data_IF_156911987906
#
_entry.id   IF_156911987906
#
_cell.length_a   1.000
_cell.length_b   1.000
_cell.length_c   1.000
_cell.angle_alpha   90.00
_cell.angle_beta   90.00
_cell.angle_gamma   90.00
#
_symmetry.space_group_name_H-M   'P 1'
#
loop_
_entity.id
_entity.type
_entity.pdbx_description
1 polymer ?
#
# COMPACT_ATOMS: atom_id res chain seq x y z
N UNK A 1 66.09 8.22 12.32
CA UNK A 1 65.74 8.59 11.55
C UNK A 1 65.01 8.76 10.78
N UNK A 2 63.32 9.55 10.60
CA UNK A 2 61.79 9.17 10.15
C UNK A 2 62.51 8.18 8.64
N UNK A 3 61.62 7.07 8.65
CA UNK A 3 60.63 6.58 6.98
C UNK A 3 59.75 7.20 7.14
N UNK A 4 59.47 7.75 6.06
CA UNK A 4 57.95 8.17 5.39
C UNK A 4 57.28 7.38 4.84
N UNK A 5 56.15 7.00 5.41
CA UNK A 5 55.13 6.46 4.88
C UNK A 5 54.59 7.31 3.86
N UNK A 6 54.28 6.80 2.57
CA UNK A 6 53.36 7.38 1.81
C UNK A 6 52.06 7.12 2.20
N UNK A 7 50.87 7.30 3.01
CA UNK A 7 49.79 7.06 2.92
C UNK A 7 48.81 7.57 1.29
N UNK A 8 48.65 6.50 0.81
CA UNK A 8 48.12 6.56 -0.91
C UNK A 8 46.53 6.85 0.02
N UNK A 9 46.06 8.24 -0.36
CA UNK A 9 44.03 8.56 0.18
C UNK A 9 43.64 7.61 -1.30
N UNK A 10 42.68 6.30 -0.27
CA UNK A 10 41.97 5.72 -1.33
C UNK A 10 40.71 6.83 -1.80
N UNK A 11 40.56 7.31 -2.41
CA UNK A 11 39.32 8.08 -2.53
C UNK A 11 38.26 7.02 -2.41
N UNK A 12 37.41 6.54 -1.69
CA UNK A 12 36.35 5.79 -2.01
C UNK A 12 35.16 6.95 -2.89
N UNK A 13 35.54 6.32 -4.27
CA UNK A 13 34.32 5.83 -5.22
C UNK A 13 33.18 4.89 -4.34
N UNK A 14 32.32 5.15 -4.07
CA UNK A 14 30.99 4.44 -3.32
C UNK A 14 30.23 3.61 -4.62
N UNK A 15 31.03 2.90 -5.38
CA UNK A 15 30.11 1.81 -5.97
C UNK A 15 29.14 1.71 -5.06
N UNK A 16 27.81 1.77 -5.41
CA UNK A 16 26.46 1.36 -4.94
C UNK A 16 26.58 0.18 -5.48
N UNK A 17 26.70 -0.97 -4.95
CA UNK A 17 26.77 -2.08 -4.88
C UNK A 17 25.51 -2.46 -6.37
N UNK A 18 25.65 -2.72 -7.26
CA UNK A 18 24.31 -2.88 -8.50
C UNK A 18 23.46 -3.41 -7.78
N UNK A 19 22.36 -2.89 -7.12
CA UNK A 19 21.44 -4.14 -6.70
C UNK A 19 20.50 -3.97 -8.23
N UNK A 20 20.00 -5.66 -7.91
CA UNK A 20 19.38 -5.78 -9.49
C UNK A 20 18.17 -5.21 -9.68
N UNK A 21 17.56 -4.91 -8.98
CA UNK A 21 15.73 -4.09 -8.15
C UNK A 21 16.40 -3.15 -7.26
N UNK A 22 14.75 -2.55 -6.67
CA UNK A 22 14.65 -1.94 -5.50
C UNK A 22 13.31 -2.44 -5.32
N UNK A 23 13.19 -2.12 -3.61
CA UNK A 23 11.87 -2.71 -3.52
C UNK A 23 11.22 -1.23 -3.16
N UNK A 24 9.50 -1.64 -3.31
CA UNK A 24 8.56 -1.31 -3.50
C UNK A 24 7.80 -0.56 -2.15
N UNK A 25 7.09 -0.18 -1.83
CA UNK A 25 6.42 0.16 -0.78
C UNK A 25 7.25 -0.56 0.84
N UNK A 26 6.98 -0.93 1.94
CA UNK A 26 7.16 -1.68 2.73
C UNK A 26 8.08 -2.92 2.63
N UNK A 27 8.91 -3.56 3.62
CA UNK A 27 9.41 -4.96 3.49
C UNK A 27 10.28 -4.99 4.27
N UNK A 28 10.43 -5.86 4.70
CA UNK A 28 11.39 -6.86 5.99
C UNK A 28 12.45 -7.90 5.36
N UNK A 29 13.85 -7.35 5.21
CA UNK A 29 14.94 -8.72 4.88
C UNK A 29 14.92 -9.46 6.00
N UNK A 30 15.19 -10.43 5.93
CA UNK A 30 15.66 -12.68 6.54
C UNK A 30 16.45 -13.26 6.03
N UNK A 31 16.32 -14.03 6.73
CA UNK A 31 17.67 -15.25 6.49
C UNK A 31 16.69 -15.75 5.37
N UNK A 32 15.42 -15.65 4.67
CA UNK A 32 14.76 -16.80 3.97
C UNK A 32 15.07 -16.08 2.49
N UNK A 33 14.88 -14.48 2.77
CA UNK A 33 14.47 -13.40 1.80
C UNK A 33 14.21 -12.32 1.95
N UNK A 34 13.24 -11.49 1.00
CA UNK A 34 13.07 -10.17 1.28
C UNK A 34 10.66 -10.46 1.60
N UNK A 35 10.59 -10.16 2.83
CA UNK A 35 8.88 -10.04 2.85
C UNK A 35 8.32 -9.19 2.64
N UNK A 36 7.55 -9.29 1.92
CA UNK A 36 6.33 -8.09 1.52
C UNK A 36 5.06 -8.41 2.40
N UNK A 37 4.47 -7.75 3.04
CA UNK A 37 3.39 -7.88 3.71
C UNK A 37 1.83 -6.86 3.44
N UNK A 38 2.45 -5.54 2.63
CA UNK A 38 1.25 -4.70 2.11
C UNK A 38 1.02 -4.65 1.17
N UNK A 39 -0.32 -4.76 0.91
CA UNK A 39 -0.65 -4.14 -0.60
C UNK A 39 0.14 -3.25 -1.06
N UNK A 40 0.26 -3.56 -2.90
CA UNK A 40 1.06 -2.97 -3.35
C UNK A 40 2.85 -2.44 -3.14
N UNK A 41 3.25 -3.38 -1.95
CA UNK A 41 4.18 -3.51 -1.44
C UNK A 41 5.03 -5.32 -3.00
N UNK A 42 6.45 -4.74 -3.38
CA UNK A 42 6.79 -5.44 -4.12
C UNK A 42 8.39 -5.10 -4.50
N UNK A 43 8.85 -5.12 -5.92
CA UNK A 43 9.63 -5.02 -6.24
C UNK A 43 9.82 -4.41 -7.52
N UNK A 44 10.48 -3.67 -8.20
CA UNK A 44 10.91 -3.11 -9.11
C UNK A 44 11.93 -2.74 -10.26
N UNK A 45 12.19 -2.92 -11.09
CA UNK A 45 13.47 -3.18 -11.75
C UNK A 45 13.93 -2.64 -13.00
N UNK A 46 14.55 -2.06 -14.06
CA UNK A 46 14.68 -1.65 -15.39
C UNK A 46 15.74 -2.11 -15.89
N UNK A 47 15.05 -2.71 -17.23
CA UNK A 47 15.97 -3.67 -18.39
C UNK A 47 16.47 -2.84 -19.32
N UNK A 48 17.59 -2.36 -19.84
CA UNK A 48 18.36 -1.61 -20.69
C UNK A 48 17.65 -2.11 -22.00
N UNK A 49 17.17 -1.29 -23.02
CA UNK A 49 17.33 -2.31 -24.65
C UNK A 49 18.11 -3.15 -24.98
N UNK A 50 17.78 -3.89 -25.32
CA UNK A 50 18.79 -5.12 -26.09
C UNK A 50 18.37 -5.57 -27.05
N UNK A 51 18.65 -6.41 -27.64
CA UNK A 51 19.01 -6.96 -29.28
C UNK A 51 17.85 -8.22 -29.24
N UNK A 52 17.01 -8.74 -28.04
CA UNK A 52 16.47 -9.78 -28.11
C UNK A 52 15.85 -9.69 -27.03
N UNK A 53 14.37 -10.37 -26.36
CA UNK A 53 13.66 -10.27 -25.87
C UNK A 53 14.59 -10.55 -24.21
N UNK A 54 14.33 -10.18 -23.46
CA UNK A 54 14.92 -10.34 -22.23
C UNK A 54 14.12 -11.01 -20.89
N UNK A 55 14.91 -12.23 -20.88
CA UNK A 55 13.44 -13.08 -19.48
C UNK A 55 13.96 -12.74 -17.96
N UNK A 56 13.30 -12.55 -16.98
CA UNK A 56 13.27 -12.64 -16.18
C UNK A 56 12.97 -13.51 -15.14
N UNK A 57 13.32 -13.93 -14.26
CA UNK A 57 12.51 -15.27 -13.21
C UNK A 57 12.98 -14.62 -11.93
N UNK A 58 11.69 -14.51 -11.06
CA UNK A 58 11.03 -14.05 -9.91
C UNK A 58 10.52 -14.85 -9.07
N UNK A 59 11.75 -16.08 -8.37
CA UNK A 59 10.95 -16.39 -7.55
C UNK A 59 10.38 -16.29 -5.87
N UNK A 60 9.26 -16.60 -5.55
CA UNK A 60 8.10 -16.17 -4.46
C UNK A 60 7.83 -17.34 -4.24
N UNK A 61 7.73 -17.14 -2.11
CA UNK A 61 7.55 -18.50 -1.55
C UNK A 61 6.28 -17.96 -0.64
N UNK A 62 5.28 -18.39 -0.34
CA UNK A 62 4.77 -18.29 1.13
C UNK A 62 4.82 -19.36 1.52
N UNK A 63 4.48 -19.26 3.09
CA UNK A 63 4.87 -20.12 4.13
C UNK A 63 3.80 -20.81 3.96
N UNK A 64 4.29 -22.21 4.30
CA UNK A 64 3.40 -23.24 4.13
C UNK A 64 2.39 -23.86 5.75
N UNK A 65 2.83 -23.01 6.03
CA UNK A 65 1.97 -23.07 7.80
C UNK A 65 0.48 -22.93 7.03
N UNK A 66 -0.65 -23.71 7.93
CA UNK A 66 -1.82 -24.12 7.52
C UNK A 66 -2.74 -23.14 7.71
N UNK A 67 -3.17 -22.23 6.56
CA UNK A 67 -4.30 -21.64 6.65
C UNK A 67 -5.24 -22.44 6.97
N UNK A 68 -5.83 -22.10 8.14
CA UNK A 68 -7.19 -22.58 8.34
C UNK A 68 -8.15 -21.15 9.07
N UNK A 69 -8.86 -20.85 7.96
CA UNK A 69 -10.48 -19.81 8.61
C UNK A 69 -11.01 -20.23 10.11
N UNK A 70 -11.38 -19.59 10.71
CA UNK A 70 -12.24 -20.63 11.82
C UNK A 70 -12.92 -21.47 11.61
N UNK A 71 -13.22 -22.00 10.59
CA UNK A 71 -13.51 -22.91 9.98
C UNK A 71 -13.22 -24.58 9.41
N UNK A 72 -11.65 -23.89 9.27
CA UNK A 72 -10.84 -25.10 8.79
C UNK A 72 -10.52 -24.79 7.08
N UNK A 73 -10.68 -24.03 6.37
CA UNK A 73 -10.15 -23.80 5.18
C UNK A 73 -9.46 -22.79 4.72
N UNK A 74 -8.57 -23.22 3.48
CA UNK A 74 -7.26 -23.00 3.45
C UNK A 74 -7.75 -21.56 2.54
N UNK A 75 -6.90 -20.42 2.52
CA UNK A 75 -7.01 -19.25 2.09
C UNK A 75 -6.28 -19.85 0.46
N UNK A 76 -6.82 -19.38 -0.66
CA UNK A 76 -6.33 -19.94 -2.44
C UNK A 76 -4.82 -18.98 -2.43
N UNK A 77 -4.14 -18.58 -1.70
CA UNK A 77 -2.75 -17.70 -1.68
C UNK A 77 -2.90 -16.24 -1.83
N UNK A 78 -1.86 -15.90 -2.20
CA UNK A 78 -1.44 -13.93 -2.19
C UNK A 78 -1.16 -14.17 -3.83
N UNK A 79 -1.88 -12.94 -3.91
CA UNK A 79 -1.82 -12.55 -5.66
C UNK A 79 -0.88 -11.30 -6.07
N UNK A 80 0.04 -12.04 -6.49
CA UNK A 80 1.19 -10.88 -6.99
C UNK A 80 0.99 -10.59 -9.08
N UNK A 81 1.49 -9.10 -9.14
CA UNK A 81 0.83 -8.67 -10.27
C UNK A 81 2.17 -8.71 -11.06
N UNK A 82 2.24 -8.29 -12.77
CA UNK A 82 3.51 -7.95 -13.19
C UNK A 82 2.74 -6.88 -14.15
N UNK A 83 3.52 -5.86 -14.22
CA UNK A 83 3.20 -4.78 -14.46
C UNK A 83 5.00 -3.98 -15.36
N UNK A 84 5.05 -3.90 -16.74
CA UNK A 84 5.84 -3.46 -18.18
C UNK A 84 5.32 -2.06 -17.94
N UNK A 85 6.23 -0.89 -17.81
CA UNK A 85 6.02 0.25 -18.28
C UNK A 85 4.57 1.07 -17.76
N UNK A 86 3.97 0.19 -16.67
CA UNK A 86 2.83 0.80 -16.03
C UNK A 86 1.63 -0.58 -16.27
N UNK A 87 1.94 -0.78 -17.55
CA UNK A 87 1.31 -1.62 -18.53
C UNK A 87 0.80 -3.12 -17.51
N UNK A 88 -0.33 -3.85 -17.12
CA UNK A 88 -0.28 -5.10 -16.95
C UNK A 88 0.10 -6.03 -17.74
N UNK A 89 0.73 -6.94 -17.24
CA UNK A 89 1.27 -8.21 -18.02
C UNK A 89 0.23 -9.58 -17.56
N UNK A 90 0.78 -9.56 -16.51
CA UNK A 90 0.51 -10.91 -16.09
C UNK A 90 0.22 -10.66 -14.40
N UNK A 91 -0.86 -11.96 -13.51
CA UNK A 91 -0.63 -11.90 -12.35
C UNK A 91 -1.04 -13.44 -12.40
N UNK A 92 0.33 -13.77 -10.79
CA UNK A 92 0.16 -15.19 -10.47
C UNK A 92 -0.29 -15.43 -9.27
N UNK A 93 -1.23 -16.52 -8.44
CA UNK A 93 -1.45 -16.67 -7.24
C UNK A 93 -0.24 -17.61 -6.52
N UNK A 94 0.30 -16.68 -5.84
CA UNK A 94 1.25 -17.61 -4.86
C UNK A 94 0.64 -18.47 -3.61
N UNK A 95 0.86 -19.56 -3.49
CA UNK A 95 0.31 -20.73 -2.79
C UNK A 95 1.24 -21.09 -2.09
N UNK A 96 1.12 -21.54 -0.56
CA UNK A 96 1.68 -21.99 0.39
C UNK A 96 2.12 -23.63 -0.26
N UNK A 97 3.58 -23.66 -0.14
CA UNK A 97 4.61 -24.59 -0.74
C UNK A 97 5.62 -24.98 -0.35
N UNK A 98 6.04 -26.32 -0.74
CA UNK A 98 7.78 -26.39 -0.33
C UNK A 98 8.54 -25.63 -1.17
N UNK A 99 7.76 -25.83 -2.79
CA UNK A 99 8.58 -25.05 -4.18
C UNK A 99 7.93 -23.80 -4.51
N UNK A 100 8.91 -22.92 -4.72
CA UNK A 100 8.87 -21.62 -5.14
C UNK A 100 7.45 -21.34 -6.06
N UNK A 101 6.90 -20.15 -6.02
CA UNK A 101 6.34 -19.82 -7.37
C UNK A 101 7.01 -19.34 -8.49
N UNK A 102 7.90 -19.21 -9.54
CA UNK A 102 8.68 -18.55 -10.41
C UNK A 102 7.41 -17.88 -11.43
N UNK A 103 7.57 -16.61 -11.44
CA UNK A 103 7.02 -15.35 -11.81
C UNK A 103 7.88 -15.53 -12.92
N UNK A 104 7.84 -15.81 -14.59
CA UNK A 104 8.40 -15.76 -15.68
C UNK A 104 8.14 -14.17 -16.46
N UNK A 105 8.85 -13.42 -16.31
CA UNK A 105 8.34 -12.10 -17.16
C UNK A 105 9.53 -12.11 -18.79
N UNK A 106 9.15 -11.60 -19.82
CA UNK A 106 9.64 -11.33 -21.01
C UNK A 106 9.65 -10.51 -21.68
N UNK A 107 10.66 -9.33 -20.92
CA UNK A 107 10.82 -8.41 -21.66
C UNK A 107 10.65 -7.93 -22.56
N UNK A 108 10.44 -7.02 -23.40
CA UNK A 108 10.61 -6.61 -24.96
C UNK A 108 11.80 -5.93 -25.14
N UNK A 109 12.47 -6.39 -26.48
CA UNK A 109 13.73 -5.54 -26.30
C UNK A 109 14.17 -4.31 -26.52
N UNK A 110 13.08 -3.52 -26.55
CA UNK A 110 12.97 -1.89 -26.33
C UNK A 110 13.48 -1.60 -25.02
N UNK A 111 13.46 -2.22 -23.78
CA UNK A 111 13.77 -2.68 -22.36
C UNK A 111 12.32 -2.07 -21.55
N UNK A 112 12.69 -1.71 -20.18
CA UNK A 112 11.76 -0.84 -19.91
C UNK A 112 12.03 -0.70 -17.97
N UNK A 113 11.04 -0.41 -17.42
CA UNK A 113 10.90 -0.89 -16.19
C UNK A 113 9.60 -1.85 -16.11
N UNK A 114 10.03 -2.54 -14.86
CA UNK A 114 9.19 -4.00 -14.64
C UNK A 114 8.76 -3.39 -12.75
N UNK A 115 7.56 -3.51 -12.76
CA UNK A 115 6.67 -3.58 -11.12
C UNK A 115 6.43 -5.08 -10.76
N UNK A 116 6.87 -5.93 -9.70
CA UNK A 116 6.52 -7.07 -9.77
C UNK A 116 5.75 -6.54 -8.03
N UNK A 117 4.43 -6.97 -7.72
CA UNK A 117 3.56 -6.27 -6.93
C UNK A 117 2.94 -7.56 -6.34
N UNK A 118 2.59 -7.55 -5.03
CA UNK A 118 1.79 -7.66 -4.13
C UNK A 118 0.65 -7.22 -4.54
N UNK A 119 -0.54 -7.95 -5.17
CA UNK A 119 -1.90 -6.47 -5.04
C UNK A 119 -3.20 -6.64 -4.69
N UNK A 120 -2.91 -7.94 -3.53
CA UNK A 120 -3.70 -8.35 -2.41
C UNK A 120 -3.35 -8.30 -1.50
N UNK A 121 -4.24 -7.31 -0.74
CA UNK A 121 -3.61 -7.09 0.81
C UNK A 121 -3.40 -8.16 1.75
N UNK A 122 -3.25 -8.11 3.06
CA UNK A 122 -3.05 -9.02 4.23
C UNK A 122 -4.48 -9.78 4.69
N UNK A 123 -4.52 -10.50 5.37
CA UNK A 123 -6.09 -10.97 6.12
C UNK A 123 -5.39 -11.42 7.36
N UNK A 124 -5.88 -10.69 8.62
CA UNK A 124 -5.49 -10.74 10.06
C UNK A 124 -5.01 -12.39 10.18
N UNK A 125 -3.87 -12.39 10.03
CA UNK A 125 -2.98 -13.80 10.35
C UNK A 125 -2.52 -13.62 11.57
N UNK A 126 -2.59 -14.61 12.19
CA UNK A 126 -1.01 -14.66 13.38
C UNK A 126 0.03 -15.11 12.62
N UNK A 127 0.95 -14.14 13.10
CA UNK A 127 2.41 -14.20 12.64
C UNK A 127 2.88 -13.58 11.28
N UNK A 128 3.78 -13.68 10.76
CA UNK A 128 3.90 -13.18 9.48
C UNK A 128 3.82 -14.21 8.42
N UNK A 129 2.73 -15.17 8.68
CA UNK A 129 2.60 -16.07 7.93
C UNK A 129 2.16 -15.86 6.21
N UNK A 130 1.34 -14.27 5.83
CA UNK A 130 0.91 -14.22 4.68
C UNK A 130 2.24 -13.54 4.03
N UNK A 131 3.03 -12.83 4.43
CA UNK A 131 3.98 -12.11 3.99
C UNK A 131 4.60 -13.60 2.45
N UNK A 132 4.84 -12.58 1.18
CA UNK A 132 5.41 -13.44 0.34
C UNK A 132 6.71 -12.90 0.37
N UNK A 133 7.46 -14.15 0.13
CA UNK A 133 8.94 -13.90 0.36
C UNK A 133 9.44 -13.80 -0.97
N UNK A 134 10.48 -12.88 -1.42
CA UNK A 134 11.29 -12.70 -2.58
C UNK A 134 12.44 -13.97 -1.85
N UNK A 135 12.94 -14.78 -2.75
CA UNK A 135 13.26 -15.99 -2.32
C UNK A 135 14.79 -15.85 -4.14
N UNK A 136 14.41 -15.26 -5.01
CA UNK A 136 15.51 -15.31 -5.68
C UNK A 136 15.07 -14.66 -6.82
N UNK A 137 16.24 -13.71 -7.97
CA UNK A 137 15.74 -13.26 -8.50
C UNK A 137 17.12 -13.24 -9.82
N UNK A 138 16.65 -13.91 -11.34
CA UNK A 138 17.66 -14.16 -12.09
C UNK A 138 17.20 -13.38 -13.23
N UNK A 139 17.77 -12.96 -14.27
CA UNK A 139 17.74 -12.63 -15.68
C UNK A 139 18.93 -12.25 -16.13
N UNK A 140 18.35 -13.09 -17.56
CA UNK A 140 19.46 -12.97 -18.51
C UNK A 140 20.07 -11.80 -19.16
N UNK A 141 19.58 -10.09 -18.65
CA UNK A 141 20.63 -9.09 -19.06
C UNK A 141 21.13 -8.29 -17.69
N UNK A 142 21.80 -7.73 -17.58
CA UNK A 142 21.65 -6.49 -16.79
C UNK A 142 20.78 -5.63 -16.23
N UNK A 143 20.18 -5.76 -14.81
CA UNK A 143 18.83 -5.15 -14.95
C UNK A 143 19.36 -4.29 -13.39
N UNK A 144 18.68 -3.23 -13.04
CA UNK A 144 19.07 -1.74 -12.29
C UNK A 144 18.17 -1.31 -11.47
N UNK A 145 18.04 -1.03 -9.85
CA UNK A 145 16.46 -0.58 -9.47
C UNK A 145 16.43 0.97 -9.94
N UNK A 146 15.31 1.28 -10.13
CA UNK A 146 14.21 2.28 -10.97
C UNK A 146 14.90 3.58 -10.54
N UNK A 147 15.66 4.56 -10.87
CA UNK A 147 15.86 6.39 -10.44
C UNK A 147 14.41 6.53 -9.83
N UNK A 148 14.56 6.83 -8.51
CA UNK A 148 12.68 7.75 -8.08
C UNK A 148 12.36 8.31 -8.46
N UNK A 149 11.14 8.42 -8.66
CA UNK A 149 10.01 9.19 -9.28
C UNK A 149 9.87 10.53 -8.47
N UNK A 150 9.62 11.87 -9.16
CA UNK A 150 9.60 13.29 -8.85
C UNK A 150 8.63 13.21 -7.39
N UNK A 151 8.00 12.55 -7.11
CA UNK A 151 7.08 12.35 -5.75
C UNK A 151 6.89 11.17 -5.18
N UNK A 152 7.17 11.13 -3.89
CA UNK A 152 6.75 9.85 -3.25
C UNK A 152 5.72 10.12 -2.29
N UNK A 153 4.55 9.23 -2.34
CA UNK A 153 3.30 9.59 -1.28
C UNK A 153 2.86 8.45 -0.36
N UNK A 154 2.83 8.43 1.02
CA UNK A 154 2.56 7.63 1.13
C UNK A 154 1.08 7.09 1.96
N UNK A 155 0.48 6.71 1.44
CA UNK A 155 -1.01 5.82 1.42
C UNK A 155 -1.27 5.29 2.68
N UNK A 156 -2.42 5.72 3.56
CA UNK A 156 -2.86 4.98 4.82
C UNK A 156 -4.04 5.18 4.73
N UNK A 157 -4.52 4.02 5.14
CA UNK A 157 -6.30 3.69 4.91
C UNK A 157 -6.92 2.10 4.75
N UNK A 158 -7.91 2.02 5.29
CA UNK A 158 -8.64 1.08 4.85
C UNK A 158 -8.58 0.00 3.56
N UNK A 159 -9.94 -0.88 3.88
CA UNK A 159 -10.67 -1.14 2.52
C UNK A 159 -10.36 -0.64 1.17
N UNK A 160 -10.52 0.47 0.97
CA UNK A 160 -10.84 1.22 0.07
C UNK A 160 -9.57 1.40 -0.59
N UNK A 161 -8.27 1.65 0.23
CA UNK A 161 -7.08 1.74 -0.04
C UNK A 161 -6.54 0.72 0.02
N UNK A 162 -6.73 -0.63 0.48
CA UNK A 162 -6.23 -1.83 -0.26
C UNK A 162 -6.96 -2.05 -1.54
N UNK A 163 -8.01 -1.32 -1.84
CA UNK A 163 -8.52 -2.09 -3.29
C UNK A 163 -9.50 -3.27 -3.13
N UNK A 164 -10.06 -2.99 -1.94
CA UNK A 164 -10.68 -4.14 -1.66
C UNK A 164 -11.84 -4.21 -2.23
N UNK A 165 -12.43 -5.20 -3.21
CA UNK A 165 -13.61 -5.37 -4.12
C UNK A 165 -13.51 -5.31 -5.46
N UNK A 166 -12.52 -4.64 -5.89
CA UNK A 166 -12.34 -3.76 -6.83
C UNK A 166 -12.60 -4.67 -8.21
N UNK A 167 -12.02 -5.95 -8.41
CA UNK A 167 -12.51 -6.96 -9.10
C UNK A 167 -13.75 -7.54 -9.58
N UNK A 168 -14.66 -7.24 -8.74
CA UNK A 168 -16.15 -7.88 -8.42
C UNK A 168 -17.23 -6.44 -9.08
N UNK A 169 -18.80 -6.76 -8.80
CA UNK A 169 -20.01 -6.35 -8.29
C UNK A 169 -20.65 -6.76 -7.83
N UNK A 170 -21.69 -5.89 -7.25
CA UNK A 170 -22.31 -5.86 -6.02
C UNK A 170 -22.96 -7.39 -5.53
N UNK A 171 -23.03 -7.89 -6.96
CA UNK A 171 -24.10 -8.92 -6.79
C UNK A 171 -23.33 -10.64 -7.30
N UNK A 172 -22.16 -10.44 -6.87
CA UNK A 172 -21.09 -11.26 -7.51
C UNK A 172 -21.29 -12.29 -6.74
N UNK A 173 -21.30 -13.74 -6.89
CA UNK A 173 -21.14 -14.90 -5.96
C UNK A 173 -20.11 -14.96 -5.17
N UNK A 174 -18.58 -14.13 -5.67
CA UNK A 174 -17.70 -14.26 -5.40
C UNK A 174 -17.60 -13.56 -3.98
N UNK A 175 -18.44 -12.53 -3.42
CA UNK A 175 -18.93 -11.71 -2.69
C UNK A 175 -19.95 -12.57 -1.51
N UNK A 176 -20.37 -13.59 -1.58
CA UNK A 176 -21.42 -14.19 -0.89
C UNK A 176 -19.75 -15.53 0.07
N UNK A 177 -19.11 -15.29 -0.13
CA UNK A 177 -17.62 -16.07 0.83
C UNK A 177 -16.59 -15.90 0.93
N UNK A 178 -16.47 -15.09 2.34
CA UNK A 178 -16.05 -14.09 2.75
C UNK A 178 -14.32 -14.06 3.03
N UNK A 179 -14.25 -15.66 2.91
CA UNK A 179 -12.91 -16.31 3.04
C UNK A 179 -11.93 -16.86 1.99
N UNK A 180 -12.22 -16.68 0.81
CA UNK A 180 -11.38 -16.62 -0.40
C UNK A 180 -11.65 -15.36 -0.73
N UNK A 181 -11.85 -14.34 -0.70
CA UNK A 181 -13.04 -12.80 -1.37
C UNK A 181 -11.01 -12.06 -1.35
N UNK A 182 -10.01 -11.76 -0.66
CA UNK A 182 -8.92 -10.83 -0.71
C UNK A 182 -8.43 -10.83 -2.24
N UNK A 183 -7.87 -12.42 -1.88
CA UNK A 183 -6.94 -12.62 -3.74
C UNK A 183 -8.05 -12.70 -4.66
N UNK A 184 -9.14 -12.20 -4.94
CA UNK A 184 -9.70 -12.71 -5.89
C UNK A 184 -10.24 -11.58 -6.70
N UNK A 185 -10.90 -10.69 -5.37
CA UNK A 185 -11.06 -9.28 -5.65
C UNK A 185 -10.62 -7.85 -5.56
N UNK A 186 -9.94 -8.49 -4.58
CA UNK A 186 -8.68 -7.32 -3.94
C UNK A 186 -7.60 -7.02 -5.05
N UNK A 187 -7.52 -5.90 -5.29
CA UNK A 187 -6.27 -5.18 -6.09
C UNK A 187 -5.64 -3.99 -5.85
N UNK A 188 -4.73 -3.49 -4.85
CA UNK A 188 -4.45 -2.31 -4.96
C UNK A 188 -3.51 -1.89 -5.94
N UNK A 189 -3.02 -2.64 -6.98
CA UNK A 189 -2.55 -1.59 -8.43
C UNK A 189 -3.86 -0.86 -8.70
N UNK A 190 -4.60 -1.51 -8.93
CA UNK A 190 -6.06 -0.69 -9.18
C UNK A 190 -6.62 0.36 -8.07
N UNK A 191 -6.19 0.59 -6.78
CA UNK A 191 -6.98 1.16 -5.62
C UNK A 191 -6.65 2.51 -6.32
N UNK A 192 -7.17 3.23 -5.89
CA UNK A 192 -7.23 4.72 -5.71
C UNK A 192 -6.12 5.09 -5.51
N UNK A 193 -5.24 4.77 -4.68
CA UNK A 193 -3.89 5.33 -4.17
C UNK A 193 -2.89 4.81 -5.21
N UNK A 194 -2.99 3.50 -5.81
CA UNK A 194 -2.02 3.48 -7.20
C UNK A 194 -2.27 4.02 -7.94
N UNK A 195 -3.60 4.26 -8.39
CA UNK A 195 -4.41 5.12 -9.19
C UNK A 195 -3.52 6.37 -9.74
N UNK A 196 -4.07 7.13 -8.22
CA UNK A 196 -3.80 8.90 -7.69
C UNK A 196 -1.96 8.66 -8.01
N UNK A 197 -1.40 7.67 -7.64
CA UNK A 197 0.49 8.07 -8.06
C UNK A 197 0.86 7.84 -8.91
N UNK A 198 -0.17 7.01 -10.10
CA UNK A 198 0.01 6.80 -11.63
C UNK A 198 -0.13 8.11 -12.09
N UNK A 199 -1.15 9.14 -11.36
CA UNK A 199 -1.66 10.02 -12.58
C UNK A 199 -0.48 11.32 -11.83
N UNK A 200 -0.16 11.40 -10.93
CA UNK A 200 1.04 11.96 -10.35
C UNK A 200 2.59 11.86 -10.48
N UNK A 201 2.31 10.84 -11.92
CA UNK A 201 3.86 10.27 -12.04
C UNK A 201 4.46 9.89 -10.07
N UNK A 202 3.98 9.31 -9.48
CA UNK A 202 4.12 9.16 -8.05
C UNK A 202 5.32 7.57 -7.76
N UNK A 203 6.40 7.49 -6.86
CA UNK A 203 6.33 6.66 -6.15
C UNK A 203 5.41 6.46 -5.02
N UNK A 204 4.94 4.96 -4.20
CA UNK A 204 4.54 4.86 -3.43
C UNK A 204 4.38 4.07 -2.65
N UNK A 205 4.12 4.07 -1.15
CA UNK A 205 4.02 3.13 -0.56
C UNK A 205 2.55 3.00 0.21
N UNK A 206 1.66 1.91 0.53
CA UNK A 206 0.54 1.62 0.50
C UNK A 206 0.20 0.86 2.28
N UNK A 207 0.04 1.63 3.01
CA UNK A 207 -0.22 0.77 4.36
C UNK A 207 -1.99 0.73 4.56
N UNK A 208 -2.34 -0.40 4.27
CA UNK A 208 -3.80 -0.42 4.42
C UNK A 208 -4.29 -1.79 4.36
N UNK A 209 -5.33 -2.05 5.50
CA UNK A 209 -5.84 -3.66 5.64
C UNK A 209 -7.82 -2.87 5.85
N UNK A 210 -8.34 -4.00 5.28
CA UNK A 210 -9.86 -4.05 5.58
C UNK A 210 -10.27 -4.13 6.87
N UNK A 211 -11.24 -3.02 7.32
CA UNK A 211 -12.29 -3.07 8.36
C UNK A 211 -10.90 -3.15 9.87
N UNK A 212 -10.14 -2.16 9.24
CA UNK A 212 -9.50 -1.71 10.62
C UNK A 212 -9.71 0.17 10.25
N UNK A 213 -10.13 0.96 11.90
CA UNK A 213 -10.54 1.66 12.08
C UNK A 213 -9.43 2.49 12.92
N UNK A 214 -9.68 3.77 13.06
CA UNK A 214 -8.76 4.58 14.17
C UNK A 214 -8.24 4.06 16.04
N UNK A 215 -9.93 3.91 16.30
CA UNK A 215 -9.65 3.84 17.73
C UNK A 215 -10.38 1.84 17.67
N UNK A 216 -10.89 1.19 16.73
CA UNK A 216 -11.22 -0.61 16.97
C UNK A 216 -12.18 -0.51 17.49
N UNK A 217 -13.29 0.43 17.25
CA UNK A 217 -14.48 -0.31 17.94
C UNK A 217 -15.26 -1.02 17.01
N UNK A 218 -16.34 -1.31 17.22
CA UNK A 218 -17.16 -2.14 17.14
C UNK A 218 -16.85 -3.64 15.91
N UNK A 219 -15.65 -4.25 16.15
CA UNK A 219 -15.30 -5.05 15.13
C UNK A 219 -14.50 -5.03 14.44
N UNK A 220 -14.22 -3.66 14.45
CA UNK A 220 -13.02 -2.99 13.53
C UNK A 220 -11.78 -3.28 14.66
N UNK A 221 -10.48 -3.48 13.35
CA UNK A 221 -9.03 -3.49 14.81
C UNK A 221 -8.54 -2.14 14.37
N UNK A 222 -7.98 -1.90 15.33
CA UNK A 222 -7.21 0.08 14.93
C UNK A 222 -6.14 0.01 14.48
N UNK A 223 -5.91 0.84 13.65
CA UNK A 223 -4.70 0.64 12.41
C UNK A 223 -3.42 0.97 13.17
N UNK A 224 -3.71 2.03 14.39
CA UNK A 224 -2.21 2.19 15.63
C UNK A 224 -1.69 0.60 15.44
N UNK A 225 -2.14 -0.38 16.07
CA UNK A 225 -1.36 -1.12 15.92
C UNK A 225 -0.39 -2.11 14.93
N UNK A 226 -0.90 -1.53 13.65
CA UNK A 226 -0.14 -2.29 12.79
C UNK A 226 0.71 -1.10 12.05
N UNK A 227 0.14 0.18 12.37
CA UNK A 227 0.88 1.52 11.61
C UNK A 227 2.47 1.37 11.30
N UNK A 228 3.35 1.07 12.31
CA UNK A 228 4.72 1.01 12.29
C UNK A 228 5.37 -0.34 11.96
N UNK A 229 4.34 -1.42 11.89
CA UNK A 229 5.11 -2.81 10.83
C UNK A 229 5.74 -2.86 9.68
N UNK A 230 6.32 -3.49 9.42
CA UNK A 230 7.19 -3.47 8.09
C UNK A 230 6.46 -4.67 7.21
N UNK A 231 6.28 -5.56 8.06
CA UNK A 231 4.64 -6.17 7.70
C UNK A 231 3.66 -6.12 8.84
N UNK A 232 2.34 -6.26 8.16
CA UNK A 232 0.94 -5.91 8.80
C UNK A 232 0.85 -6.54 10.04
N UNK A 233 0.76 -7.80 9.81
CA UNK A 233 0.28 -8.56 11.17
C UNK A 233 1.16 -9.21 12.20
N UNK A 234 2.39 -9.11 11.97
CA UNK A 234 3.84 -9.64 12.54
C UNK A 234 4.23 -8.61 13.77
N UNK A 235 3.68 -8.96 15.03
CA UNK A 235 3.43 -8.29 16.43
C UNK A 235 5.14 -8.06 17.22
N UNK A 236 6.26 -8.63 15.96
CA UNK A 236 7.51 -8.93 17.04
C UNK A 236 7.99 -7.10 16.36
N UNK A 237 9.16 -6.98 17.67
CA UNK A 237 9.78 -5.37 17.55
C UNK A 237 10.69 -5.89 16.55
N UNK A 238 11.02 -7.07 16.01
CA UNK A 238 11.82 -6.86 14.81
C UNK A 238 11.37 -6.62 13.57
N UNK A 239 9.94 -6.36 13.34
CA UNK A 239 8.52 -6.26 12.37
C UNK A 239 9.24 -4.94 11.91
N UNK A 240 9.00 -4.11 13.45
CA UNK A 240 9.18 -2.29 13.13
C UNK A 240 9.84 -1.97 12.18
N UNK A 241 9.09 -0.98 11.05
CA UNK A 241 9.74 -0.44 10.30
C UNK A 241 10.82 0.79 9.82
N UNK A 242 11.83 0.38 9.56
CA UNK A 242 12.58 1.65 9.73
C UNK A 242 12.48 2.97 9.02
N UNK A 243 11.62 3.90 9.45
CA UNK A 243 11.56 5.06 9.04
C UNK A 243 12.95 5.68 8.62
N UNK A 244 13.92 5.31 9.05
CA UNK A 244 14.91 6.21 8.51
C UNK A 244 15.58 5.74 7.50
N UNK A 245 15.30 4.46 7.53
CA UNK A 245 16.29 3.69 6.33
C UNK A 245 15.69 3.87 4.56
N UNK A 246 14.39 4.88 4.38
CA UNK A 246 13.70 5.27 3.57
C UNK A 246 13.81 6.45 3.63
N UNK A 247 14.41 7.51 2.29
CA UNK A 247 13.53 9.34 2.37
C UNK A 247 12.08 9.46 2.68
N UNK A 248 11.88 10.42 3.33
CA UNK A 248 10.70 10.49 4.27
C UNK A 248 9.74 10.54 2.55
N UNK A 249 8.52 10.72 2.76
CA UNK A 249 7.60 11.09 1.52
C UNK A 249 7.15 12.19 1.69
N UNK A 250 6.59 13.07 0.10
CA UNK A 250 6.30 13.99 0.14
C UNK A 250 5.33 14.27 0.74
N UNK A 251 4.22 13.80 0.49
CA UNK A 251 2.87 13.30 1.16
C UNK A 251 2.59 12.37 2.07
N UNK A 252 1.63 12.62 3.30
CA UNK A 252 0.98 10.92 3.96
C UNK A 252 -0.62 11.36 3.68
N UNK A 253 -1.03 10.42 3.07
CA UNK A 253 -2.63 11.13 2.59
C UNK A 253 -3.19 9.69 3.58
N UNK A 254 -4.10 10.22 4.63
CA UNK A 254 -4.59 9.46 5.56
C UNK A 254 -6.61 9.16 5.17
N UNK A 255 -6.80 8.41 4.54
CA UNK A 255 -8.25 8.07 4.47
C UNK A 255 -8.73 7.06 5.35
N UNK A 256 -8.80 7.43 6.57
CA UNK A 256 -9.54 5.99 7.54
C UNK A 256 -10.53 6.71 8.48
N UNK A 257 -11.58 6.14 8.89
CA UNK A 257 -12.41 6.36 10.05
C UNK A 257 -14.19 6.36 9.32
N UNK A 258 -14.22 5.97 7.72
CA UNK A 258 -15.17 5.17 7.48
C UNK A 258 -15.91 3.93 8.80
N UNK A 259 -14.94 3.49 8.66
CA UNK A 259 -15.49 2.18 10.10
C UNK A 259 -15.75 2.03 11.36
N UNK A 260 -15.03 3.39 11.79
CA UNK A 260 -15.47 4.11 13.19
C UNK A 260 -16.58 4.43 13.56
N UNK A 261 -16.50 5.11 12.39
CA UNK A 261 -18.07 6.16 12.34
C UNK A 261 -18.89 5.29 11.67
N UNK A 262 -18.91 4.58 10.96
CA UNK A 262 -20.31 4.23 10.19
C UNK A 262 -21.73 3.55 11.08
N UNK A 263 -22.49 3.08 9.55
CA UNK A 263 -23.70 2.62 10.28
C UNK A 263 -24.23 1.72 10.94
N UNK A 264 -22.91 0.67 11.50
CA UNK A 264 -23.08 -0.21 12.31
C UNK A 264 -22.60 0.04 14.16
N UNK A 265 -22.50 1.93 13.73
CA UNK A 265 -22.18 2.27 15.33
C UNK A 265 -23.26 3.85 15.67
N UNK A 266 -24.32 3.08 14.42
CA UNK A 266 -26.00 4.44 14.41
C UNK A 266 -24.82 5.59 13.87
N UNK A 267 -23.98 5.96 13.13
CA UNK A 267 -23.51 7.13 12.45
C UNK A 267 -23.02 7.74 13.62
N UNK A 268 -22.20 7.22 14.84
CA UNK A 268 -20.96 8.12 15.84
C UNK A 268 -19.84 7.53 15.30
N UNK A 269 -18.86 8.94 16.20
CA UNK A 269 -17.80 8.19 16.39
C UNK A 269 -17.44 7.60 17.69
N UNK A 270 -16.74 6.47 17.94
CA UNK A 270 -16.41 6.67 19.21
C UNK A 270 -15.70 7.51 19.37
N UNK A 271 -15.75 7.38 21.17
CA UNK A 271 -15.13 8.52 22.63
C UNK A 271 -13.96 8.71 22.44
N UNK A 272 -12.63 8.07 21.49
CA UNK A 272 -11.47 8.27 21.88
C UNK A 272 -11.29 8.58 20.56
N UNK A 273 -12.01 8.58 19.08
CA UNK A 273 -11.52 9.11 17.81
C UNK A 273 -10.90 10.14 17.83
N UNK A 274 -11.22 11.35 18.11
CA UNK A 274 -10.26 12.50 18.07
C UNK A 274 -9.23 12.76 18.57
N UNK A 275 -8.84 11.78 19.61
CA UNK A 275 -7.46 12.18 20.40
C UNK A 275 -6.94 11.04 19.44
N UNK A 276 -7.06 9.65 19.14
CA UNK A 276 -5.74 8.95 18.19
C UNK A 276 -6.07 9.09 16.96
N UNK A 277 -6.84 10.12 16.17
CA UNK A 277 -6.72 10.24 15.09
C UNK A 277 -6.16 11.48 14.80
N UNK A 278 -5.74 12.61 15.80
CA UNK A 278 -4.65 13.63 16.22
C UNK A 278 -3.36 12.80 16.19
N UNK A 279 -3.13 11.59 17.16
CA UNK A 279 -2.11 10.97 17.58
C UNK A 279 -1.56 10.22 16.50
N UNK A 280 -2.16 9.69 15.46
CA UNK A 280 -1.67 9.03 14.08
C UNK A 280 -1.39 9.98 13.37
N UNK A 281 -1.90 11.37 13.27
CA UNK A 281 -0.77 12.77 12.29
C UNK A 281 0.23 13.08 12.97
N UNK A 282 0.77 12.97 14.55
CA UNK A 282 1.74 13.11 15.04
C UNK A 282 2.76 12.19 14.53
N UNK A 283 2.30 10.94 15.10
CA UNK A 283 3.50 9.85 14.93
C UNK A 283 3.65 9.83 13.52
N UNK A 284 3.08 10.04 12.71
CA UNK A 284 3.97 10.26 10.90
C UNK A 284 4.70 11.68 10.95
N UNK A 285 4.20 12.59 11.50
CA UNK A 285 4.76 13.74 11.64
C UNK A 285 6.35 14.07 12.50
N UNK A 286 6.20 12.77 13.76
CA UNK A 286 7.29 12.93 14.16
C UNK A 286 8.54 11.51 13.25
N UNK A 287 7.91 10.29 12.54
CA UNK A 287 8.54 9.51 11.81
C UNK A 287 9.16 10.25 11.13
N UNK A 288 8.94 10.84 10.24
CA UNK A 288 9.55 11.39 8.77
C UNK A 288 10.10 13.04 9.27
N UNK A 289 10.38 13.43 10.53
CA UNK A 289 10.84 14.60 11.22
C UNK A 289 10.06 15.54 10.80
N UNK A 290 8.98 16.13 10.54
CA UNK A 290 8.04 16.95 10.02
C UNK A 290 8.72 17.46 8.47
N UNK A 291 9.02 16.59 7.48
CA UNK A 291 9.57 16.62 6.05
C UNK A 291 8.56 16.35 5.30
N UNK A 292 7.05 15.79 5.35
CA UNK A 292 6.15 14.83 4.68
C UNK A 292 5.03 16.17 5.07
N UNK A 293 4.57 16.39 4.39
CA UNK A 293 2.92 17.61 4.02
C UNK A 293 1.92 15.98 4.61
N UNK A 294 1.21 15.93 5.71
CA UNK A 294 0.44 15.14 6.22
C UNK A 294 -0.75 15.43 5.98
N UNK A 295 -1.50 15.03 5.04
CA UNK A 295 -2.99 15.24 4.70
C UNK A 295 -4.38 14.11 5.14
N UNK A 296 -5.21 14.88 5.52
CA UNK A 296 -6.71 14.07 5.42
C UNK A 296 -7.45 14.15 4.71
N UNK A 297 -7.72 12.72 4.78
CA UNK A 297 -8.52 12.64 3.47
C UNK A 297 -10.06 11.70 3.88
N UNK A 298 -11.15 12.82 3.73
CA UNK A 298 -12.86 12.32 3.93
C UNK A 298 -13.13 12.15 3.22
N UNK A 299 -13.46 10.66 3.21
CA UNK A 299 -14.12 9.95 1.86
C UNK A 299 -14.30 8.62 2.32
N UNK A 300 -14.17 7.88 1.00
CA UNK A 300 -14.23 6.48 1.18
C UNK A 300 -15.85 5.82 0.84
N UNK A 301 -15.94 4.30 0.98
CA UNK A 301 -17.21 3.66 0.44
C UNK A 301 -18.02 3.87 1.91
N UNK A 302 -19.45 3.62 1.44
CA UNK A 302 -20.39 3.80 2.62
C UNK A 302 -20.79 5.08 3.39
N UNK A 303 -19.91 4.97 4.85
CA UNK A 303 -19.71 5.88 5.73
C UNK A 303 -18.85 6.97 5.60
N UNK A 304 -18.14 7.84 4.59
CA UNK A 304 -17.29 8.57 4.20
C UNK A 304 -17.39 10.06 3.65
N UNK A 305 -19.21 9.66 4.25
CA UNK A 305 -19.35 11.37 3.69
C UNK A 305 -20.61 11.69 5.57
N UNK A 306 -19.94 10.58 6.56
CA UNK A 306 -20.72 11.04 7.74
C UNK A 306 -20.76 12.35 8.07
N UNK A 307 -21.31 12.99 8.58
CA UNK A 307 -20.81 14.33 9.42
C UNK A 307 -20.43 13.98 10.76
N UNK A 308 -20.66 13.53 11.33
CA UNK A 308 -20.22 13.22 12.56
C UNK A 308 -18.50 12.29 12.60
N UNK A 309 -17.90 11.99 11.23
CA UNK A 309 -16.92 11.59 10.86
C UNK A 309 -16.02 13.05 10.08
N UNK A 310 -17.03 13.55 9.04
CA UNK A 310 -16.33 15.12 9.26
C UNK A 310 -16.06 15.97 10.39
N UNK A 311 -16.77 16.00 11.54
CA UNK A 311 -16.54 16.68 12.59
C UNK A 311 -15.36 16.22 13.20
N UNK A 312 -15.60 14.97 13.67
CA UNK A 312 -14.36 14.09 14.27
C UNK A 312 -13.22 14.24 13.50
N UNK A 313 -13.05 14.18 12.74
CA UNK A 313 -11.68 14.39 11.61
C UNK A 313 -11.80 16.17 11.68
N UNK A 314 -12.62 16.89 11.21
CA UNK A 314 -11.71 18.39 11.49
C UNK A 314 -11.41 18.63 12.64
N UNK A 315 -12.14 18.23 13.75
CA UNK A 315 -11.88 18.76 15.04
C UNK A 315 -10.68 17.92 15.24
N UNK A 316 -9.93 16.88 15.14
CA UNK A 316 -9.12 16.07 15.56
C UNK A 316 -7.68 16.24 14.40
N UNK A 317 -7.78 16.84 13.46
CA UNK A 317 -6.88 17.76 12.71
C UNK A 317 -6.48 18.93 13.28
N UNK A 318 -7.37 20.00 13.59
CA UNK A 318 -7.45 21.33 14.39
C UNK A 318 -6.92 20.82 15.49
N UNK A 319 -6.91 20.19 16.51
CA UNK A 319 -6.18 20.22 17.48
C UNK A 319 -4.28 19.10 17.28
N UNK A 320 -4.36 19.03 15.98
CA UNK A 320 -2.79 18.22 16.06
C UNK A 320 -1.85 19.15 15.00
N UNK A 321 -2.85 20.10 14.50
CA UNK A 321 -2.41 21.38 14.09
C UNK A 321 -1.46 22.26 14.87
N UNK A 322 -1.78 21.80 16.00
CA UNK A 322 -0.89 22.80 17.29
C UNK A 322 0.39 22.43 17.46
N UNK A 323 0.48 21.13 17.15
CA UNK A 323 1.92 20.25 17.75
C UNK A 323 2.63 19.72 16.05
N UNK A 324 2.27 19.64 15.07
CA UNK A 324 2.68 19.42 13.70
C UNK A 324 3.54 20.34 13.01
N UNK A 325 4.35 19.77 12.41
CA UNK A 325 5.51 20.80 11.82
C UNK A 325 4.96 21.39 10.54
N UNK A 326 4.26 20.79 9.86
CA UNK A 326 3.34 21.40 8.76
C UNK A 326 1.83 21.23 8.85
N UNK A 327 1.21 22.16 9.34
CA UNK A 327 -0.62 22.00 9.21
C UNK A 327 -1.07 21.45 8.61
N UNK A 328 -1.76 20.00 8.63
CA UNK A 328 -2.10 19.03 8.01
C UNK A 328 -3.60 19.61 7.28
N UNK A 329 -3.23 20.02 5.62
CA UNK A 329 -5.21 20.20 5.33
C UNK A 329 -5.73 18.86 4.94
N UNK A 330 -7.35 19.19 4.78
CA UNK A 330 -8.12 18.12 4.76
C UNK A 330 -8.64 18.52 3.43
N UNK A 331 -8.72 16.95 2.78
CA UNK A 331 -9.62 16.94 1.42
C UNK A 331 -10.67 16.38 1.72
N UNK A 332 -11.76 16.74 1.11
CA UNK A 332 -12.97 15.79 0.83
C UNK A 332 -13.52 15.64 0.07
N UNK A 333 -13.80 13.83 -0.71
CA UNK A 333 -14.35 13.67 -1.54
C UNK A 333 -15.61 14.67 -2.26
N UNK A 334 -15.60 15.15 -3.09
CA UNK A 334 -16.50 16.25 -3.71
C UNK A 334 -18.13 15.02 -3.20
N UNK A 335 -18.94 15.99 -2.28
CA UNK A 335 -20.32 15.13 -2.16
C UNK A 335 -21.01 14.72 -3.64
N UNK A 336 -21.16 15.55 -4.89
CA UNK A 336 -21.93 15.10 -5.92
C UNK A 336 -20.71 13.82 -6.33
N UNK A 337 -19.54 13.67 -6.63
CA UNK A 337 -18.77 12.71 -6.97
C UNK A 337 -19.22 11.28 -5.63
N UNK A 338 -19.01 11.33 -4.21
CA UNK A 338 -19.50 10.66 -3.56
C UNK A 338 -20.52 10.14 -4.01
N UNK A 339 -21.89 10.57 -4.08
CA UNK A 339 -22.81 10.44 -4.03
C UNK A 339 -23.28 9.20 -5.87
N UNK A 340 -22.51 9.89 -6.25
CA UNK A 340 -22.58 9.25 -7.78
C UNK A 340 -21.96 8.25 -7.64
N UNK A 341 -20.73 7.38 -6.80
CA UNK A 341 -19.85 6.59 -6.63
C UNK A 341 -21.08 5.85 -5.79
N UNK A 342 -21.53 6.19 -5.01
CA UNK A 342 -22.24 5.15 -3.88
C UNK A 342 -23.91 5.24 -4.22
N UNK A 343 -24.01 5.47 -5.74
CA UNK A 343 -25.26 4.60 -5.98
C UNK A 343 -25.52 3.70 -6.61
N UNK A 344 -25.46 2.66 -6.11
CA UNK A 344 -25.38 1.35 -6.82
C UNK A 344 -26.17 1.19 -8.24
N UNK A 345 -26.70 1.82 -8.90
CA UNK A 345 -26.92 1.83 -10.53
C UNK A 345 -26.47 2.28 -10.98
N UNK A 346 -25.53 3.28 -10.57
CA UNK A 346 -24.22 3.80 -11.70
C UNK A 346 -23.00 2.63 -11.79
N UNK A 347 -22.67 1.58 -11.63
CA UNK A 347 -21.93 0.82 -11.72
C UNK A 347 -20.47 0.69 -11.52
N UNK A 348 -20.34 1.68 -10.09
CA UNK A 348 -19.26 1.89 -9.77
C UNK A 348 -18.67 0.90 -8.55
N UNK A 349 -19.21 0.17 -8.09
CA UNK A 349 -19.60 -0.57 -6.55
C UNK A 349 -19.21 -2.09 -7.18
N UNK A 350 -18.13 -2.69 -6.15
CA UNK A 350 -18.07 -3.93 -6.19
C UNK A 350 -18.36 -4.80 -5.03
N UNK A 351 -17.76 -5.45 -4.52
CA UNK A 351 -18.32 -6.19 -3.15
C UNK A 351 -18.83 -5.39 -2.17
N UNK A 352 -19.95 -5.77 -0.79
CA UNK A 352 -20.46 -4.88 0.02
C UNK A 352 -20.10 -3.45 -0.04
N UNK A 353 -20.58 -3.19 -1.51
CA UNK A 353 -20.62 -2.14 -1.68
C UNK A 353 -19.29 -0.84 -1.98
N UNK A 354 -18.34 -1.38 -2.12
CA UNK A 354 -16.64 -0.99 -2.01
C UNK A 354 -16.69 -0.33 -3.30
N UNK A 355 -15.60 0.38 -3.68
CA UNK A 355 -15.57 0.76 -5.25
C UNK A 355 -15.04 -0.62 -6.05
N UNK A 356 -15.24 -0.83 -7.42
CA UNK A 356 -14.74 -1.55 -8.92
C UNK A 356 -13.75 -0.10 -9.07
N UNK A 357 -12.36 -0.78 -10.02
CA UNK A 357 -11.42 0.04 -10.53
C UNK A 357 -11.79 1.32 -10.91
N UNK A 358 -13.79 1.75 -11.96
CA UNK A 358 -13.99 2.93 -12.30
C UNK A 358 -14.50 3.81 -11.05
N UNK A 359 -14.96 3.49 -10.11
CA UNK A 359 -14.66 4.52 -9.08
C UNK A 359 -14.04 4.94 -7.72
N UNK A 360 -12.70 4.10 -7.82
CA UNK A 360 -11.74 4.27 -7.66
C UNK A 360 -10.79 5.24 -8.29
N UNK A 361 -11.38 5.07 -9.92
CA UNK A 361 -10.66 6.08 -10.70
C UNK A 361 -11.40 7.87 -10.56
N UNK A 362 -13.14 7.42 -9.88
CA UNK A 362 -13.32 8.88 -9.63
C UNK A 362 -12.71 9.37 -8.62
N UNK A 363 -12.92 8.65 -7.21
CA UNK A 363 -11.67 8.86 -6.33
C UNK A 363 -10.63 9.33 -6.79
N UNK A 364 -9.60 9.14 -7.28
CA UNK A 364 -8.43 9.42 -7.40
C UNK A 364 -8.17 10.69 -8.47
N UNK A 365 -9.18 10.91 -9.35
CA UNK A 365 -9.44 12.30 -9.89
C UNK A 365 -9.68 13.65 -9.29
N UNK A 366 -10.76 13.08 -8.17
CA UNK A 366 -11.02 14.43 -7.45
C UNK A 366 -10.10 14.42 -6.41
N UNK A 367 -9.67 13.40 -5.83
CA UNK A 367 -8.40 14.08 -4.87
C UNK A 367 -6.94 14.63 -5.19
N UNK A 368 -6.47 13.60 -6.67
CA UNK A 368 -5.56 15.01 -7.72
C UNK A 368 -6.25 16.60 -7.79
N UNK A 369 -7.69 16.88 -8.33
CA UNK A 369 -8.17 18.20 -8.38
C UNK A 369 -7.92 18.90 -7.72
N UNK A 370 -8.35 18.63 -6.20
CA UNK A 370 -8.03 18.89 -5.12
C UNK A 370 -6.37 19.48 -4.75
N UNK A 371 -5.51 18.26 -4.85
CA UNK A 371 -4.33 18.61 -4.61
C UNK A 371 -3.33 19.75 -5.36
N UNK A 372 -3.60 19.46 -6.30
CA UNK A 372 -3.38 20.50 -7.78
C UNK A 372 -3.91 21.81 -7.00
N UNK A 373 -4.89 21.73 -6.75
CA UNK A 373 -5.32 23.13 -6.50
C UNK A 373 -4.87 23.55 -4.95
N UNK A 374 -4.76 22.73 -3.98
CA UNK A 374 -3.66 22.87 -2.68
C UNK A 374 -2.64 23.73 -3.44
N UNK A 375 -1.89 22.86 -4.31
CA UNK A 375 -0.31 23.77 -4.52
C UNK A 375 0.31 22.61 -3.95
N UNK A 376 0.05 21.43 -3.30
CA UNK A 376 0.35 20.60 -3.16
C UNK A 376 1.44 19.24 -3.74
N UNK A 377 1.03 19.36 -5.28
CA UNK A 377 1.18 18.43 -6.37
C UNK A 377 2.04 19.11 -7.53
#
# INVERSE_FOLDING_TARGET
MLILFLIVVFVLSSVVADVPYGLVGRSLDSSEGVKLGWPGSGLAFVVAPQEEVVDVAVALSLSPIKWYDLEGQMSDGVRVAVFIEGEFQDSHLVKPSETPTDVKISVPSAGGRVDVLRVSEDIYSTDDMNSVILTSFESTAPTSAPLPRPLNIHFVGDSDTAGFGIHSHPYDPACLNPYNLWSKVGDASLSWASQLADLLDADRTITAVSGVGIEGAYGCLPFAEYADNALPFLYDDSSKWDYASVPSPDLVLVLLGPNDCGKSNGNKCPDKFEEKYADLLLSYDNHYGGQSQIISVIGGSSSGQNPALIDAISSATSKANEDLAKPSPIITLTPSIWNEINDHSNGYNGCFGHYNEKGHELVANDIRDQLVKGGWV
#
